data_IF_644992939047
#
_entry.id   IF_644992939047
#
_cell.length_a   1.000
_cell.length_b   1.000
_cell.length_c   1.000
_cell.angle_alpha   90.00
_cell.angle_beta   90.00
_cell.angle_gamma   90.00
#
_symmetry.space_group_name_H-M   'P 1'
#
loop_
_entity.id
_entity.type
_entity.pdbx_description
1 polymer ?
#
# COMPACT_ATOMS: atom_id res chain seq x y z
N UNK A 1 -21.14 -21.36 -59.92
CA UNK A 1 -20.49 -22.25 -60.05
C UNK A 1 -19.52 -23.03 -58.40
N UNK A 2 -19.71 -23.90 -58.05
CA UNK A 2 -19.44 -24.02 -56.61
C UNK A 2 -18.23 -25.17 -56.88
N UNK A 3 -16.91 -24.37 -55.84
CA UNK A 3 -15.86 -25.55 -55.90
C UNK A 3 -15.88 -26.23 -54.90
N UNK A 4 -16.15 -28.08 -54.74
CA UNK A 4 -15.21 -28.90 -53.99
C UNK A 4 -14.44 -28.66 -52.67
N UNK A 5 -14.75 -29.10 -51.80
CA UNK A 5 -14.14 -29.80 -51.28
C UNK A 5 -14.34 -30.68 -49.97
N UNK A 6 -14.01 -32.47 -50.42
CA UNK A 6 -14.41 -33.81 -49.46
C UNK A 6 -13.46 -33.73 -48.49
N UNK A 7 -13.82 -34.35 -47.39
CA UNK A 7 -13.14 -35.78 -46.44
C UNK A 7 -13.84 -35.94 -45.60
N UNK A 8 -13.98 -37.55 -45.98
CA UNK A 8 -14.55 -38.05 -45.00
C UNK A 8 -13.19 -39.19 -44.22
N UNK A 9 -13.31 -40.02 -42.77
CA UNK A 9 -12.56 -41.10 -42.07
C UNK A 9 -13.29 -41.07 -40.81
N UNK A 10 -13.40 -42.39 -41.47
CA UNK A 10 -14.33 -43.53 -40.44
C UNK A 10 -13.19 -43.69 -39.57
N UNK A 11 -13.38 -44.05 -38.15
CA UNK A 11 -12.81 -44.38 -37.74
C UNK A 11 -13.58 -45.46 -36.43
N UNK A 12 -13.21 -47.05 -36.44
CA UNK A 12 -14.05 -47.96 -35.81
C UNK A 12 -14.58 -48.33 -34.32
N UNK A 13 -15.13 -48.94 -33.97
CA UNK A 13 -14.96 -49.91 -32.73
C UNK A 13 -13.64 -50.78 -32.43
N UNK A 14 -14.21 -51.65 -31.74
CA UNK A 14 -14.88 -52.07 -29.92
C UNK A 14 -13.85 -52.70 -29.24
N UNK A 15 -14.14 -52.80 -27.83
CA UNK A 15 -14.30 -53.99 -26.77
C UNK A 15 -14.21 -53.86 -25.84
N UNK A 16 -14.54 -54.52 -25.01
CA UNK A 16 -14.58 -54.50 -23.58
C UNK A 16 -13.74 -55.66 -22.69
N UNK A 17 -13.40 -55.28 -21.56
CA UNK A 17 -13.02 -56.46 -20.43
C UNK A 17 -13.65 -55.91 -19.04
N UNK A 18 -14.79 -56.88 -18.41
CA UNK A 18 -15.17 -56.59 -17.32
C UNK A 18 -14.47 -57.54 -15.56
N UNK A 19 -15.27 -57.11 -14.82
CA UNK A 19 -15.22 -57.90 -13.41
C UNK A 19 -13.82 -57.67 -12.90
N UNK A 20 -13.64 -57.69 -11.22
CA UNK A 20 -14.04 -57.94 -10.35
C UNK A 20 -14.14 -57.44 -9.07
N UNK A 21 -15.15 -57.51 -8.08
CA UNK A 21 -14.88 -56.32 -6.83
C UNK A 21 -14.32 -57.33 -5.74
N UNK A 22 -13.51 -56.72 -4.90
CA UNK A 22 -13.61 -57.49 -3.23
C UNK A 22 -14.16 -55.90 -2.14
N UNK A 23 -14.84 -55.54 -1.15
CA UNK A 23 -15.01 -55.28 -0.68
C UNK A 23 -14.38 -55.51 1.04
N UNK A 24 -14.00 -54.38 1.68
CA UNK A 24 -13.84 -54.80 3.26
C UNK A 24 -13.07 -53.57 3.63
N UNK A 25 -13.45 -52.90 4.71
CA UNK A 25 -13.41 -51.78 5.87
C UNK A 25 -12.31 -51.95 6.56
N UNK A 26 -11.14 -51.27 7.37
CA UNK A 26 -11.13 -50.90 8.45
C UNK A 26 -9.58 -49.66 8.33
N UNK A 27 -10.23 -48.69 9.40
CA UNK A 27 -8.22 -48.40 10.23
C UNK A 27 -7.63 -47.49 9.98
N UNK A 28 -7.38 -45.91 10.30
CA UNK A 28 -6.58 -45.80 10.91
C UNK A 28 -5.35 -45.07 10.18
N UNK A 29 -4.91 -43.78 9.72
CA UNK A 29 -4.18 -42.94 10.84
C UNK A 29 -4.08 -41.82 10.10
N UNK A 30 -3.69 -40.44 10.82
CA UNK A 30 -3.56 -39.08 10.77
C UNK A 30 -2.48 -39.18 10.02
N UNK A 31 -2.63 -38.23 8.73
CA UNK A 31 -1.88 -37.63 7.60
C UNK A 31 -2.05 -36.07 7.97
N UNK A 32 -1.86 -35.24 9.62
CA UNK A 32 -2.27 -33.83 9.48
C UNK A 32 -0.69 -33.69 9.89
N UNK A 33 0.83 -33.75 9.25
CA UNK A 33 1.69 -33.44 9.88
C UNK A 33 2.46 -32.73 9.20
N UNK A 34 2.93 -31.20 8.91
CA UNK A 34 3.61 -30.07 8.25
C UNK A 34 2.90 -29.17 7.44
N UNK A 35 1.92 -28.52 7.84
CA UNK A 35 1.90 -27.28 7.26
C UNK A 35 1.81 -26.03 8.52
N UNK A 36 2.37 -26.26 9.96
CA UNK A 36 2.04 -25.58 11.26
C UNK A 36 3.56 -25.11 11.20
N UNK A 37 4.32 -24.57 10.23
CA UNK A 37 5.86 -24.21 10.78
C UNK A 37 6.05 -23.06 9.30
N UNK A 38 4.96 -22.11 9.68
CA UNK A 38 5.16 -20.73 8.82
C UNK A 38 4.03 -19.50 9.28
N UNK A 39 4.07 -19.34 10.75
CA UNK A 39 3.67 -18.78 11.06
C UNK A 39 4.84 -17.64 12.02
N UNK A 40 4.91 -16.64 10.76
CA UNK A 40 5.86 -15.87 10.70
C UNK A 40 6.00 -15.00 11.66
N UNK A 41 6.96 -14.73 12.62
CA UNK A 41 7.25 -14.03 13.95
C UNK A 41 6.28 -12.38 13.77
N UNK A 42 5.03 -12.54 13.95
CA UNK A 42 4.23 -11.71 13.94
C UNK A 42 5.38 -10.59 15.32
N UNK A 43 5.97 -9.53 14.87
CA UNK A 43 6.87 -8.74 15.53
C UNK A 43 5.45 -8.16 16.54
N UNK A 44 5.86 -7.92 17.52
CA UNK A 44 5.34 -7.53 19.00
C UNK A 44 4.85 -6.04 18.93
N UNK A 45 3.89 -5.51 18.27
CA UNK A 45 3.32 -4.01 18.75
C UNK A 45 2.86 -3.91 19.98
N UNK A 46 4.29 -2.54 20.53
CA UNK A 46 4.36 -1.64 21.27
C UNK A 46 3.27 -1.09 21.71
N UNK A 47 2.15 -0.68 22.28
CA UNK A 47 1.33 0.68 22.29
C UNK A 47 2.19 2.08 22.93
N UNK A 48 2.05 3.29 21.79
CA UNK A 48 2.62 4.26 22.05
C UNK A 48 1.76 5.12 21.29
N UNK A 49 1.44 6.56 22.11
CA UNK A 49 0.36 7.68 21.24
C UNK A 49 1.50 8.39 20.60
N UNK A 50 3.03 8.74 21.15
CA UNK A 50 4.10 9.14 20.85
C UNK A 50 5.57 8.85 20.53
N UNK A 51 6.33 8.60 19.89
CA UNK A 51 8.14 8.74 20.00
C UNK A 51 8.63 9.33 19.64
N UNK A 52 10.23 9.45 20.05
CA UNK A 52 11.25 10.31 19.95
C UNK A 52 11.59 10.33 18.72
N UNK A 53 11.97 11.30 18.60
CA UNK A 53 12.26 12.04 17.07
C UNK A 53 12.97 10.80 16.15
N UNK A 54 12.85 10.36 15.11
CA UNK A 54 13.90 9.63 14.22
C UNK A 54 13.79 9.34 12.82
N UNK A 55 14.64 9.80 12.04
CA UNK A 55 14.20 10.13 10.79
C UNK A 55 13.61 8.76 9.90
N UNK A 56 12.61 9.08 9.19
CA UNK A 56 11.85 7.53 8.44
C UNK A 56 13.17 7.15 7.39
N UNK A 57 12.56 5.82 7.23
CA UNK A 57 13.83 5.41 5.66
C UNK A 57 12.96 4.22 4.73
N UNK A 58 11.66 3.89 5.51
CA UNK A 58 10.70 3.39 5.18
C UNK A 58 9.45 3.16 4.95
N UNK A 59 8.66 3.32 3.92
CA UNK A 59 6.95 3.07 4.35
C UNK A 59 6.65 1.79 3.55
N UNK A 60 5.81 0.95 4.29
CA UNK A 60 4.90 -0.05 3.67
C UNK A 60 3.58 -0.13 4.50
N UNK A 61 2.42 -0.88 3.26
CA UNK A 61 1.36 -0.67 3.46
C UNK A 61 0.45 -1.69 2.88
N UNK A 62 0.26 -2.68 3.73
CA UNK A 62 0.19 -4.07 3.18
C UNK A 62 -1.07 -4.26 1.89
N UNK A 63 -2.06 -3.45 2.58
CA UNK A 63 -3.50 -3.19 2.21
C UNK A 63 -3.10 -2.92 0.58
N UNK A 64 -2.68 -1.99 0.13
CA UNK A 64 -2.31 -1.09 -1.29
C UNK A 64 -1.50 -1.59 -1.85
N UNK A 65 -0.52 -2.49 -1.13
CA UNK A 65 1.21 -2.68 -1.68
C UNK A 65 2.12 -1.93 -1.97
N UNK A 66 2.03 -0.87 -1.17
CA UNK A 66 3.12 -0.25 -0.96
C UNK A 66 4.15 -0.54 -0.21
N UNK A 67 5.23 -0.47 -0.67
CA UNK A 67 6.78 -0.66 0.08
C UNK A 67 7.68 0.06 -1.20
N UNK A 68 8.17 0.90 -0.06
CA UNK A 68 9.00 2.15 -0.71
C UNK A 68 9.87 2.80 0.07
N UNK A 69 11.14 3.18 -0.76
CA UNK A 69 11.79 4.35 0.34
C UNK A 69 10.93 5.32 0.27
N UNK A 70 11.70 5.89 1.39
CA UNK A 70 11.62 7.19 1.81
C UNK A 70 12.64 8.16 1.41
N UNK A 71 12.14 9.20 0.64
CA UNK A 71 13.62 10.41 0.08
C UNK A 71 13.06 11.80 1.29
N UNK A 72 13.19 12.98 0.85
CA UNK A 72 12.86 13.92 1.45
C UNK A 72 12.04 14.91 0.43
N UNK A 73 11.57 15.52 1.02
CA UNK A 73 11.58 17.17 0.13
C UNK A 73 11.43 18.27 1.27
N UNK A 74 11.43 19.68 0.92
CA UNK A 74 11.28 21.07 1.42
C UNK A 74 10.43 21.62 0.83
N UNK A 75 10.33 22.75 1.46
CA UNK A 75 8.91 24.13 0.88
C UNK A 75 10.08 24.45 -0.61
N UNK A 76 8.86 24.77 -1.61
CA UNK A 76 9.41 25.70 -2.90
C UNK A 76 9.14 27.27 -2.10
N UNK A 77 9.74 28.31 -2.98
CA UNK A 77 9.78 29.74 -3.10
C UNK A 77 8.32 29.91 -2.56
N UNK A 78 6.89 29.29 -2.68
CA UNK A 78 6.29 29.61 -2.36
C UNK A 78 5.42 29.29 -0.86
N UNK A 79 6.58 28.16 -0.48
CA UNK A 79 6.01 27.75 0.96
C UNK A 79 5.02 26.94 1.00
N UNK A 80 5.09 26.17 -0.39
CA UNK A 80 4.36 24.68 -0.79
C UNK A 80 5.26 23.60 -1.21
N UNK A 81 4.58 22.18 -0.26
CA UNK A 81 5.76 21.24 -0.42
C UNK A 81 5.85 20.95 -1.78
N UNK A 82 7.62 20.99 -1.94
CA UNK A 82 8.12 20.30 -2.89
C UNK A 82 7.55 18.96 -3.27
N UNK A 83 7.45 18.84 -5.05
CA UNK A 83 6.65 17.90 -5.35
C UNK A 83 8.14 16.65 -5.36
N UNK A 84 7.75 15.10 -5.01
CA UNK A 84 8.53 14.13 -5.31
C UNK A 84 9.40 13.95 -6.16
N UNK A 85 10.76 13.53 -6.57
CA UNK A 85 10.94 13.22 -7.50
C UNK A 85 10.68 12.53 -8.56
N UNK A 86 10.86 13.20 -9.85
CA UNK A 86 9.96 11.94 -11.25
C UNK A 86 10.96 10.96 -11.44
N UNK A 87 12.17 10.93 -10.98
CA UNK A 87 12.63 9.90 -11.76
C UNK A 87 12.66 8.40 -10.92
N UNK A 88 12.19 9.00 -9.60
CA UNK A 88 11.95 7.86 -8.38
C UNK A 88 10.39 7.39 -8.15
N UNK A 89 9.54 7.37 -9.30
CA UNK A 89 8.29 6.92 -8.93
C UNK A 89 7.47 5.84 -8.15
N UNK A 90 8.45 5.08 -7.67
CA UNK A 90 8.14 3.74 -6.38
C UNK A 90 8.53 4.48 -5.44
N UNK A 91 9.35 5.52 -5.25
CA UNK A 91 9.80 5.96 -3.70
C UNK A 91 8.64 7.47 -3.44
N UNK A 92 8.42 7.06 -1.79
CA UNK A 92 7.92 8.63 -1.48
C UNK A 92 8.73 9.42 -0.68
N UNK A 93 8.40 10.47 -0.41
CA UNK A 93 9.12 11.43 -0.07
C UNK A 93 8.19 12.43 1.54
N UNK A 94 9.12 12.14 2.47
CA UNK A 94 8.82 12.91 4.01
C UNK A 94 9.39 14.51 3.84
N UNK A 95 8.19 15.41 4.26
CA UNK A 95 8.63 16.80 4.92
C UNK A 95 9.69 17.00 5.32
N UNK A 96 10.66 16.84 5.46
CA UNK A 96 11.81 17.03 6.44
C UNK A 96 12.19 18.12 7.61
N UNK A 97 11.15 19.41 7.11
CA UNK A 97 11.46 20.49 7.87
C UNK A 97 10.04 20.03 8.88
N UNK A 98 9.06 19.06 9.12
CA UNK A 98 8.38 18.78 9.92
C UNK A 98 8.44 17.86 10.90
N UNK A 99 7.23 17.03 11.54
CA UNK A 99 8.03 16.10 12.25
C UNK A 99 8.26 15.20 11.90
N UNK A 100 8.95 14.22 12.61
CA UNK A 100 9.41 12.99 11.65
C UNK A 100 8.24 11.74 12.44
N UNK A 101 7.58 11.23 11.43
CA UNK A 101 6.62 10.10 11.53
C UNK A 101 6.93 9.48 12.91
N UNK A 102 5.74 9.42 13.96
CA UNK A 102 5.73 8.71 15.28
C UNK A 102 5.97 10.19 16.50
N UNK A 103 6.69 11.25 16.12
CA UNK A 103 6.75 12.54 17.17
C UNK A 103 5.50 13.14 16.94
N UNK A 104 5.15 13.95 17.93
CA UNK A 104 3.94 15.12 18.26
C UNK A 104 4.10 16.00 16.85
N UNK A 105 2.97 15.53 16.08
CA UNK A 105 2.49 16.52 15.49
C UNK A 105 2.37 15.86 13.81
N UNK A 106 1.59 17.06 13.44
CA UNK A 106 1.36 15.78 11.65
C UNK A 106 2.52 15.82 10.98
N UNK A 107 3.22 14.52 10.80
CA UNK A 107 4.09 14.26 9.57
C UNK A 107 3.73 13.71 8.77
N UNK A 108 3.98 14.73 7.49
CA UNK A 108 3.24 14.36 6.00
C UNK A 108 4.62 14.42 4.91
N UNK A 109 4.01 13.34 3.91
CA UNK A 109 4.61 12.04 3.18
C UNK A 109 3.64 12.00 1.77
N UNK A 110 4.57 12.39 0.92
CA UNK A 110 3.95 12.89 -0.57
C UNK A 110 4.36 11.73 -1.29
N UNK A 111 3.80 11.23 -2.47
CA UNK A 111 4.19 10.11 -3.32
C UNK A 111 3.17 10.27 -4.39
N UNK A 112 3.77 9.87 -5.77
CA UNK A 112 3.11 10.27 -6.84
C UNK A 112 2.06 8.91 -7.50
N UNK A 113 0.74 9.47 -8.13
CA UNK A 113 -0.37 8.56 -8.19
C UNK A 113 0.40 8.11 -9.22
N UNK A 114 0.56 8.80 -10.47
CA UNK A 114 1.03 8.41 -11.96
C UNK A 114 2.53 9.72 -11.97
N UNK A 115 2.84 9.15 -12.99
CA UNK A 115 4.13 9.95 -13.43
C UNK A 115 4.35 9.93 -15.24
N UNK A 116 4.53 10.59 -15.79
CA UNK A 116 4.68 11.08 -17.31
C UNK A 116 5.46 9.35 -17.57
N UNK A 117 6.80 8.63 -16.91
CA UNK A 117 6.89 7.68 -17.05
C UNK A 117 6.15 6.05 -16.62
N UNK A 118 5.80 5.80 -15.53
CA UNK A 118 4.76 5.31 -14.90
C UNK A 118 3.37 5.68 -14.78
N UNK A 119 2.30 4.89 -15.48
CA UNK A 119 1.31 5.08 -14.65
C UNK A 119 0.78 4.49 -13.88
N UNK A 120 1.27 3.71 -13.06
CA UNK A 120 0.96 3.50 -11.70
C UNK A 120 2.05 3.72 -10.31
N UNK A 121 2.24 4.50 -10.15
CA UNK A 121 3.37 4.93 -9.15
C UNK A 121 3.19 4.88 -7.98
N UNK A 122 4.00 4.92 -6.91
CA UNK A 122 3.53 4.48 -5.17
C UNK A 122 2.63 4.91 -4.40
N UNK A 123 1.90 5.70 -4.77
CA UNK A 123 0.54 5.98 -3.98
C UNK A 123 -0.63 6.44 -5.25
N UNK A 124 -0.59 5.05 -6.54
CA UNK A 124 -1.39 4.79 -7.13
C UNK A 124 -2.75 4.39 -6.71
N UNK A 125 -2.91 3.55 -5.80
CA UNK A 125 -3.77 2.96 -4.73
C UNK A 125 -4.29 4.31 -3.70
N UNK A 126 -3.62 4.65 -3.17
CA UNK A 126 -3.58 5.67 -2.25
C UNK A 126 -5.08 5.39 -1.70
N UNK A 127 -5.90 6.31 -2.71
CA UNK A 127 -7.68 6.34 -2.28
C UNK A 127 -8.42 5.13 -2.13
N UNK A 128 -7.88 3.93 -1.92
CA UNK A 128 -8.50 2.81 -1.98
C UNK A 128 -8.13 2.16 -0.40
N UNK A 129 -7.77 2.85 0.44
CA UNK A 129 -6.93 2.87 1.80
C UNK A 129 -8.39 2.97 2.51
N UNK A 130 -8.88 2.18 3.44
CA UNK A 130 -10.19 2.07 4.49
C UNK A 130 -9.52 2.78 5.92
N UNK A 131 -10.41 2.89 6.58
CA UNK A 131 -10.04 3.47 8.37
C UNK A 131 -9.82 1.98 8.60
N UNK A 132 -8.76 1.78 9.74
CA UNK A 132 -8.35 1.20 10.64
C UNK A 132 -7.37 0.19 9.98
N UNK A 133 -6.53 -0.03 8.73
CA UNK A 133 -6.03 -0.51 8.15
C UNK A 133 -4.70 0.27 8.10
N UNK A 134 -3.69 -0.62 8.36
CA UNK A 134 -2.44 -0.29 9.09
C UNK A 134 -1.24 0.17 7.91
N UNK A 135 -0.43 1.08 8.69
CA UNK A 135 0.96 1.70 7.65
C UNK A 135 2.07 1.85 8.80
N UNK A 136 3.25 0.89 8.23
CA UNK A 136 4.34 1.04 8.72
C UNK A 136 5.15 2.07 8.04
N UNK A 137 6.07 2.34 8.94
CA UNK A 137 6.96 3.70 8.93
C UNK A 137 8.36 2.86 9.76
N UNK A 138 9.46 2.86 8.88
CA UNK A 138 10.81 1.50 9.45
C UNK A 138 11.58 3.58 9.60
N UNK A 139 12.08 3.70 11.06
CA UNK A 139 13.00 4.99 11.14
C UNK A 139 14.05 4.33 11.48
N UNK A 140 15.36 5.02 11.48
CA UNK A 140 16.67 4.94 11.87
C UNK A 140 17.16 4.64 12.98
N UNK A 141 16.59 4.49 14.00
CA UNK A 141 16.54 4.00 15.60
C UNK A 141 16.40 2.88 15.49
N UNK A 142 15.90 1.95 14.23
CA UNK A 142 15.59 0.52 14.53
C UNK A 142 14.15 0.10 14.88
N UNK A 143 13.60 1.30 15.40
CA UNK A 143 12.07 1.18 15.42
C UNK A 143 10.96 0.99 14.11
N UNK A 144 9.93 0.55 14.31
CA UNK A 144 8.76 1.07 13.37
C UNK A 144 7.75 1.21 13.72
N UNK A 145 7.10 2.96 13.47
CA UNK A 145 6.01 3.40 14.00
C UNK A 145 4.91 2.75 13.37
N UNK A 146 4.16 2.72 14.14
CA UNK A 146 2.75 1.87 13.75
C UNK A 146 1.26 2.42 13.73
N UNK A 147 0.61 3.39 12.59
CA UNK A 147 -0.22 3.69 12.39
C UNK A 147 -1.48 3.19 11.87
N UNK A 148 -2.78 3.59 12.10
CA UNK A 148 -4.08 3.52 11.71
C UNK A 148 -4.29 4.57 10.82
N UNK A 149 -5.41 4.04 9.57
CA UNK A 149 -5.86 5.10 9.10
C UNK A 149 -7.19 5.39 9.74
N UNK A 150 -7.58 6.86 9.81
CA UNK A 150 -8.64 7.10 10.43
C UNK A 150 -9.54 7.66 9.27
N UNK A 151 -8.86 8.42 8.37
CA UNK A 151 -10.33 8.76 7.01
C UNK A 151 -9.10 8.97 5.67
N UNK A 152 -9.86 8.82 4.69
CA UNK A 152 -8.96 9.12 3.59
C UNK A 152 -9.89 9.76 2.26
N UNK A 153 -9.65 11.53 2.44
CA UNK A 153 -10.49 12.59 2.03
C UNK A 153 -9.51 13.04 0.51
N UNK A 154 -10.60 13.59 -0.59
CA UNK A 154 -10.03 14.15 -1.08
C UNK A 154 -10.57 15.69 -1.55
N UNK A 155 -9.23 16.80 -1.64
CA UNK A 155 -9.96 17.87 -2.30
C UNK A 155 -9.32 18.35 -3.23
N UNK A 156 -10.08 19.08 -3.81
CA UNK A 156 -9.62 20.13 -4.83
C UNK A 156 -7.99 20.99 -4.92
N UNK A 157 -7.38 20.93 -5.59
CA UNK A 157 -6.32 21.91 -4.95
C UNK A 157 -6.45 23.61 -4.78
N UNK A 158 -7.82 23.81 -5.73
CA UNK A 158 -8.40 25.37 -5.31
C UNK A 158 -8.76 25.43 -4.04
N UNK A 159 -9.75 24.49 -2.86
CA UNK A 159 -9.76 24.50 -2.00
C UNK A 159 -9.32 23.54 -0.85
N UNK A 160 -7.25 23.27 -0.82
CA UNK A 160 -7.13 22.79 -0.50
C UNK A 160 -6.84 23.05 1.00
N UNK A 161 -7.19 22.29 2.32
CA UNK A 161 -7.87 22.63 3.64
C UNK A 161 -6.45 22.49 4.02
N UNK A 162 -5.32 23.28 3.73
CA UNK A 162 -4.31 23.69 4.53
C UNK A 162 -3.67 23.61 6.01
N UNK A 163 -4.91 23.81 7.20
CA UNK A 163 -4.82 23.97 7.99
C UNK A 163 -5.52 22.73 8.74
N UNK A 164 -6.09 22.10 7.99
CA UNK A 164 -6.54 20.64 8.48
C UNK A 164 -5.50 19.28 8.08
N UNK A 165 -4.74 19.94 7.21
CA UNK A 165 -4.05 18.82 6.34
C UNK A 165 -2.58 18.76 7.52
N UNK A 166 -1.74 20.40 7.27
CA UNK A 166 -0.66 20.97 7.93
C UNK A 166 -0.92 21.35 9.48
N UNK A 167 -1.93 21.64 9.62
CA UNK A 167 -2.22 22.21 11.06
C UNK A 167 -1.29 21.60 12.19
N UNK A 168 -0.90 22.17 13.46
CA UNK A 168 -0.55 21.98 15.18
C UNK A 168 -1.97 20.57 14.89
N UNK A 169 -0.93 19.95 15.50
CA UNK A 169 -1.55 18.41 16.36
C UNK A 169 -0.91 18.72 17.58
N UNK A 170 -1.84 18.07 18.53
CA UNK A 170 -1.03 17.47 19.80
C UNK A 170 -0.64 16.07 20.30
N UNK A 171 -0.99 15.14 18.81
CA UNK A 171 -0.63 13.57 18.76
C UNK A 171 0.60 13.40 17.55
N UNK A 172 0.62 12.28 17.70
CA UNK A 172 1.48 11.27 16.53
C UNK A 172 0.25 11.34 15.25
N UNK A 173 0.35 12.07 14.44
CA UNK A 173 -0.33 11.84 13.40
C UNK A 173 0.57 11.74 11.78
N UNK A 174 0.22 11.42 10.58
CA UNK A 174 0.38 10.87 9.75
C UNK A 174 -0.61 11.45 8.43
N UNK A 175 0.28 12.18 7.09
CA UNK A 175 -0.67 12.40 6.25
C UNK A 175 0.43 11.67 5.52
N UNK A 176 -0.60 10.96 4.26
CA UNK A 176 -0.27 10.42 3.04
C UNK A 176 -0.72 11.28 1.86
N UNK A 177 0.24 11.91 0.67
CA UNK A 177 -0.50 12.90 0.21
C UNK A 177 -0.46 12.49 -1.25
N UNK A 178 -0.92 12.60 -2.33
CA UNK A 178 -0.87 12.21 -3.50
C UNK A 178 -2.18 12.97 -4.42
N UNK A 179 -1.91 13.08 -5.94
CA UNK A 179 -2.74 13.81 -6.77
C UNK A 179 -3.66 12.68 -6.99
N UNK A 180 -5.38 13.44 -7.39
CA UNK A 180 -6.03 13.16 -7.68
C UNK A 180 -7.50 13.32 -8.38
N UNK A 181 -8.93 13.21 -7.81
CA UNK A 181 -9.80 13.70 -8.57
C UNK A 181 -9.80 13.46 -10.02
N UNK A 182 -10.20 14.61 -11.31
CA UNK A 182 -9.92 14.16 -12.60
C UNK A 182 -9.20 15.28 -13.39
N UNK A 183 -8.77 14.69 -14.10
CA UNK A 183 -7.54 14.84 -15.08
C UNK A 183 -8.14 15.98 -16.49
N UNK A 184 -7.62 17.17 -15.76
CA UNK A 184 -7.84 18.58 -16.56
C UNK A 184 -7.24 18.30 -18.20
N UNK A 185 -7.83 19.78 -18.92
CA UNK A 185 -7.28 19.75 -20.21
C UNK A 185 -5.94 19.83 -20.45
N UNK A 186 -5.13 20.39 -19.37
CA UNK A 186 -4.01 20.69 -19.51
C UNK A 186 -3.03 19.48 -19.03
N UNK A 187 -4.19 18.32 -18.43
CA UNK A 187 -3.16 17.44 -18.19
C UNK A 187 -2.68 16.81 -16.70
N UNK A 188 -3.23 17.66 -15.40
CA UNK A 188 -3.07 17.86 -14.31
C UNK A 188 -4.22 17.22 -13.83
N UNK A 189 -4.09 16.48 -12.46
CA UNK A 189 -5.10 16.30 -11.49
C UNK A 189 -5.46 17.49 -10.94
N UNK A 190 -6.69 17.78 -10.69
CA UNK A 190 -7.10 18.55 -9.86
C UNK A 190 -7.29 18.87 -8.69
N UNK A 191 -6.97 17.19 -8.15
CA UNK A 191 -7.58 17.36 -6.16
C UNK A 191 -6.38 16.59 -5.54
N UNK A 192 -6.19 16.54 -4.66
CA UNK A 192 -5.17 15.90 -3.97
C UNK A 192 -5.96 14.74 -3.06
N UNK A 193 -4.94 13.64 -2.82
CA UNK A 193 -6.21 12.62 -1.97
C UNK A 193 -5.39 12.51 -1.02
N UNK A 194 -5.72 12.78 0.31
CA UNK A 194 -4.82 12.77 2.03
C UNK A 194 -5.54 12.15 2.73
N UNK A 195 -4.38 10.94 3.04
CA UNK A 195 -4.84 10.01 4.34
C UNK A 195 -4.40 10.54 5.63
N UNK A 196 -6.03 10.35 6.49
CA UNK A 196 -5.23 10.61 7.99
C UNK A 196 -5.02 9.28 8.83
N UNK A 197 -3.91 9.82 9.42
CA UNK A 197 -3.76 8.35 10.00
C UNK A 197 -3.47 9.10 11.76
N UNK A 198 -3.23 8.05 12.83
CA UNK A 198 -2.83 8.35 14.28
C UNK A 198 -1.75 7.03 14.67
N UNK A 199 -0.84 7.31 15.55
CA UNK A 199 0.20 6.83 15.74
C UNK A 199 -0.94 5.29 16.68
N UNK A 200 -0.24 4.20 16.64
CA UNK A 200 -0.94 3.26 17.27
C UNK A 200 0.20 2.49 18.39
N UNK A 201 1.50 2.81 17.92
CA UNK A 201 2.64 1.64 18.73
C UNK A 201 3.40 1.84 17.69
N UNK A 202 4.26 1.16 18.23
CA UNK A 202 5.92 0.46 17.93
C UNK A 202 6.00 -0.84 17.91
N UNK A 203 6.86 -1.00 16.48
CA UNK A 203 7.57 -2.54 16.89
C UNK A 203 8.95 -2.01 16.86
N UNK A 204 9.54 -3.23 17.89
CA UNK A 204 11.40 -2.83 17.92
C UNK A 204 11.74 -4.77 17.48
N UNK A 205 12.93 -4.40 16.31
CA UNK A 205 13.82 -5.16 15.45
C UNK A 205 13.99 -6.21 16.76
#
# INVERSE_FOLDING_TARGET
MSEIRGRRVRAATLAMVAAVSVATAAGCSSQAKDSAQSAGNAAHVTSASVLQPSVPDHLTIPSIKVDANLDTVGLDGSGAMQTPPFDKPMDASWYKEGPTPGEKGAAAIAGHMDTPQVEKAVFYNLKELKKDQEIDIRREDGTTAVFKVDDVETYKKSDFPTQKVYGKTDKAELRLITCGGDLTKDRHWDSNVVVFAHLTGEETA
#
